data_IF_856803333586
#
_entry.id   IF_856803333586
#
_cell.length_a   1.000
_cell.length_b   1.000
_cell.length_c   1.000
_cell.angle_alpha   90.00
_cell.angle_beta   90.00
_cell.angle_gamma   90.00
#
_symmetry.space_group_name_H-M   'P 1'
#
loop_
_entity.id
_entity.type
_entity.pdbx_description
1 polymer ?
2 non-polymer ?
3 non-polymer ?
4 water ?
#
# COMPACT_ATOMS: atom_id res chain seq x y z
N UNK A 3 -21.25 -7.78 -12.69
CA UNK A 3 -22.35 -7.15 -11.90
C UNK A 3 -21.92 -6.86 -10.43
N UNK A 4 -21.16 -7.74 -9.80
CA UNK A 4 -20.49 -7.37 -8.55
C UNK A 4 -19.45 -6.26 -8.80
N UNK A 5 -19.38 -5.29 -7.90
CA UNK A 5 -18.31 -4.29 -7.92
C UNK A 5 -17.03 -4.96 -7.46
N UNK A 6 -15.92 -4.68 -8.12
CA UNK A 6 -14.62 -5.30 -7.77
C UNK A 6 -13.65 -4.23 -7.37
N UNK A 7 -13.09 -4.38 -6.19
CA UNK A 7 -12.20 -3.35 -5.60
C UNK A 7 -10.88 -4.02 -5.27
N UNK A 8 -9.82 -3.46 -5.82
CA UNK A 8 -8.46 -3.84 -5.46
C UNK A 8 -8.01 -2.90 -4.34
N UNK A 9 -7.58 -3.48 -3.25
CA UNK A 9 -7.02 -2.75 -2.09
C UNK A 9 -5.54 -3.09 -1.96
N UNK A 10 -4.71 -2.05 -2.09
CA UNK A 10 -3.29 -2.16 -1.94
C UNK A 10 -2.91 -2.46 -0.48
N UNK A 11 -1.72 -3.03 -0.30
CA UNK A 11 -1.27 -3.42 1.03
C UNK A 11 -0.42 -2.39 1.73
N UNK A 12 0.84 -2.25 1.35
CA UNK A 12 1.69 -1.31 2.04
C UNK A 12 1.19 0.12 1.76
N UNK A 13 1.16 0.91 2.81
CA UNK A 13 0.71 2.28 2.68
C UNK A 13 -0.80 2.41 2.74
N UNK A 14 -1.54 1.29 2.81
CA UNK A 14 -3.02 1.33 2.81
C UNK A 14 -3.55 0.45 3.92
N UNK A 15 -3.12 -0.80 3.97
CA UNK A 15 -3.44 -1.73 5.06
C UNK A 15 -2.35 -1.78 6.08
N UNK A 16 -1.08 -1.77 5.63
CA UNK A 16 0.09 -1.97 6.48
C UNK A 16 0.96 -0.74 6.50
N UNK A 17 1.43 -0.37 7.70
CA UNK A 17 2.18 0.89 7.87
C UNK A 17 3.66 0.71 7.59
N UNK A 18 4.00 0.73 6.31
CA UNK A 18 5.37 0.53 5.85
C UNK A 18 6.25 1.73 6.27
N UNK A 19 5.73 2.94 6.10
CA UNK A 19 6.52 4.14 6.45
C UNK A 19 6.93 4.19 7.92
N UNK A 20 5.96 3.97 8.81
CA UNK A 20 6.18 3.96 10.28
C UNK A 20 7.08 2.83 10.70
N UNK A 21 6.86 1.67 10.10
CA UNK A 21 7.64 0.49 10.42
C UNK A 21 9.08 0.68 10.00
N UNK A 22 9.26 1.22 8.81
CA UNK A 22 10.58 1.48 8.27
C UNK A 22 11.33 2.45 9.21
N UNK A 23 10.68 3.56 9.54
CA UNK A 23 11.35 4.59 10.36
C UNK A 23 11.77 4.02 11.69
N UNK A 24 10.90 3.28 12.34
CA UNK A 24 11.22 2.72 13.65
C UNK A 24 12.47 1.80 13.58
N UNK A 25 12.46 0.91 12.58
CA UNK A 25 13.52 -0.07 12.48
C UNK A 25 14.80 0.54 11.92
N UNK A 26 14.67 1.54 11.07
CA UNK A 26 15.84 2.26 10.60
C UNK A 26 16.57 2.95 11.80
N UNK A 27 15.81 3.66 12.62
CA UNK A 27 16.40 4.39 13.73
C UNK A 27 17.02 3.43 14.73
N UNK A 28 16.41 2.27 14.93
CA UNK A 28 16.91 1.28 15.87
C UNK A 28 18.22 0.70 15.36
N UNK A 29 18.29 0.43 14.06
CA UNK A 29 19.48 -0.23 13.51
C UNK A 29 20.62 0.75 13.21
N UNK A 30 20.28 2.01 12.86
CA UNK A 30 21.24 3.00 12.42
C UNK A 30 21.07 4.26 13.27
N UNK A 31 21.25 4.14 14.58
CA UNK A 31 20.92 5.24 15.49
C UNK A 31 21.82 6.49 15.31
N UNK A 32 22.98 6.34 14.66
CA UNK A 32 23.91 7.45 14.47
C UNK A 32 23.71 8.12 13.15
N UNK A 33 22.72 7.66 12.38
CA UNK A 33 22.46 8.22 11.08
C UNK A 33 21.30 9.21 11.17
N UNK A 34 21.28 10.17 10.27
CA UNK A 34 20.12 11.07 10.20
C UNK A 34 18.94 10.30 9.56
N UNK A 35 17.74 10.81 9.77
CA UNK A 35 16.55 10.15 9.26
C UNK A 35 15.58 11.21 8.77
N UNK A 36 14.53 10.74 8.13
CA UNK A 36 13.47 11.61 7.65
C UNK A 36 12.20 11.40 8.46
N UNK A 37 11.81 12.40 9.22
CA UNK A 37 10.54 12.35 9.95
C UNK A 37 9.41 12.19 8.92
N UNK A 38 8.37 11.45 9.29
CA UNK A 38 7.25 11.15 8.36
C UNK A 38 6.63 12.43 7.78
N UNK A 39 6.52 13.46 8.62
CA UNK A 39 6.02 14.76 8.19
C UNK A 39 6.88 15.35 7.04
N UNK A 40 8.15 14.99 6.97
CA UNK A 40 9.05 15.48 5.95
C UNK A 40 9.25 14.59 4.73
N UNK A 41 8.59 13.43 4.72
CA UNK A 41 8.66 12.56 3.57
C UNK A 41 8.03 13.16 2.30
N UNK A 42 8.71 13.04 1.18
CA UNK A 42 8.16 13.43 -0.12
C UNK A 42 8.63 12.43 -1.15
N UNK A 43 7.73 12.04 -2.03
CA UNK A 43 8.07 11.08 -3.06
C UNK A 43 7.86 9.68 -2.52
N UNK A 44 7.31 8.82 -3.37
CA UNK A 44 6.95 7.46 -3.00
C UNK A 44 8.14 6.65 -2.47
N UNK A 45 9.29 6.74 -3.14
CA UNK A 45 10.43 5.89 -2.81
C UNK A 45 11.26 6.44 -1.65
N UNK A 46 11.12 5.76 -0.52
CA UNK A 46 11.86 6.08 0.67
C UNK A 46 13.37 6.18 0.39
N UNK A 47 13.88 5.19 -0.33
CA UNK A 47 15.34 5.09 -0.57
C UNK A 47 15.85 6.31 -1.32
N UNK A 48 15.08 6.80 -2.28
CA UNK A 48 15.48 7.98 -3.04
C UNK A 48 15.65 9.21 -2.18
N UNK A 49 14.72 9.46 -1.27
CA UNK A 49 14.89 10.59 -0.37
C UNK A 49 16.05 10.41 0.63
N UNK A 50 16.28 9.16 1.04
CA UNK A 50 17.35 8.87 2.00
C UNK A 50 18.71 9.08 1.31
N UNK A 51 18.77 8.74 0.02
CA UNK A 51 19.98 8.84 -0.77
C UNK A 51 20.41 10.29 -0.97
N UNK A 52 19.42 11.16 -1.14
CA UNK A 52 19.60 12.61 -1.29
C UNK A 52 20.13 13.19 0.01
N UNK A 53 19.83 12.52 1.12
CA UNK A 53 20.10 13.09 2.42
C UNK A 53 21.54 12.79 2.89
N UNK A 54 22.12 11.65 2.47
CA UNK A 54 23.57 11.45 2.38
C UNK A 54 23.96 10.17 1.64
N UNK A 55 25.17 10.12 1.07
CA UNK A 55 25.63 8.92 0.34
C UNK A 55 25.61 7.65 1.20
N UNK A 56 25.28 6.52 0.57
CA UNK A 56 25.15 5.23 1.25
C UNK A 56 23.88 4.99 2.07
N UNK A 57 23.10 6.05 2.31
CA UNK A 57 21.88 5.93 3.11
C UNK A 57 20.75 5.22 2.34
N UNK A 58 20.69 5.39 1.03
CA UNK A 58 19.78 4.62 0.21
C UNK A 58 19.92 3.10 0.47
N UNK A 59 21.17 2.62 0.41
CA UNK A 59 21.45 1.23 0.62
C UNK A 59 21.11 0.78 2.05
N UNK A 60 21.42 1.58 3.04
CA UNK A 60 21.02 1.28 4.41
C UNK A 60 19.49 1.23 4.56
N UNK A 61 18.81 2.16 3.92
CA UNK A 61 17.33 2.10 3.94
C UNK A 61 16.84 0.80 3.34
N UNK A 62 17.34 0.43 2.17
CA UNK A 62 16.88 -0.77 1.48
C UNK A 62 17.06 -1.99 2.36
N UNK A 63 18.18 -1.99 3.12
CA UNK A 63 18.50 -3.11 4.00
C UNK A 63 17.49 -3.38 5.09
N UNK A 64 16.74 -2.34 5.47
CA UNK A 64 15.67 -2.49 6.42
C UNK A 64 14.51 -3.34 5.88
N UNK A 65 14.01 -3.02 4.68
CA UNK A 65 12.89 -3.79 4.13
C UNK A 65 13.28 -5.12 3.49
N UNK A 66 14.57 -5.31 3.20
CA UNK A 66 15.04 -6.60 2.79
C UNK A 66 15.27 -7.59 3.96
N UNK A 67 15.23 -7.11 5.18
CA UNK A 67 15.45 -7.96 6.33
C UNK A 67 14.22 -8.83 6.68
N UNK A 68 14.49 -10.01 7.20
CA UNK A 68 13.45 -10.89 7.70
C UNK A 68 12.59 -10.20 8.71
N UNK A 69 11.30 -10.50 8.59
CA UNK A 69 10.24 -10.00 9.48
C UNK A 69 9.87 -8.55 9.30
N UNK A 70 10.48 -7.86 8.34
CA UNK A 70 10.08 -6.48 8.14
C UNK A 70 8.60 -6.42 7.72
N UNK A 71 8.24 -7.12 6.68
CA UNK A 71 6.84 -7.04 6.21
C UNK A 71 5.88 -7.69 7.18
N UNK A 72 6.30 -8.80 7.80
CA UNK A 72 5.40 -9.50 8.69
C UNK A 72 5.03 -8.63 9.92
N UNK A 73 6.00 -7.86 10.39
CA UNK A 73 5.82 -7.11 11.63
C UNK A 73 5.17 -5.74 11.45
N UNK A 74 4.85 -5.36 10.22
CA UNK A 74 4.16 -4.08 10.00
C UNK A 74 2.82 -4.03 10.73
N UNK A 75 2.57 -2.89 11.33
CA UNK A 75 1.30 -2.65 12.03
C UNK A 75 0.22 -2.29 11.02
N UNK A 76 -0.99 -2.77 11.21
CA UNK A 76 -2.07 -2.26 10.38
C UNK A 76 -2.33 -0.76 10.59
N UNK A 77 -2.70 -0.09 9.53
CA UNK A 77 -3.13 1.30 9.62
C UNK A 77 -4.44 1.35 10.35
N UNK A 78 -4.70 2.46 11.02
CA UNK A 78 -5.96 2.56 11.77
C UNK A 78 -7.15 2.35 10.91
N UNK A 79 -8.09 1.50 11.34
CA UNK A 79 -9.35 1.28 10.63
C UNK A 79 -9.28 0.37 9.41
N UNK A 80 -8.07 -0.04 9.02
CA UNK A 80 -7.86 -0.75 7.75
C UNK A 80 -8.43 -2.16 7.77
N UNK A 81 -8.15 -2.91 8.82
CA UNK A 81 -8.64 -4.28 8.89
C UNK A 81 -10.16 -4.31 9.00
N UNK A 82 -10.70 -3.45 9.87
CA UNK A 82 -12.13 -3.38 10.01
C UNK A 82 -12.84 -2.98 8.70
N UNK A 83 -12.27 -2.02 7.98
CA UNK A 83 -12.88 -1.48 6.75
C UNK A 83 -12.89 -2.53 5.65
N UNK A 84 -11.78 -3.24 5.52
CA UNK A 84 -11.71 -4.25 4.47
C UNK A 84 -12.61 -5.44 4.76
N UNK A 85 -12.69 -5.83 6.02
CA UNK A 85 -13.61 -6.88 6.44
C UNK A 85 -15.04 -6.43 6.11
N UNK A 86 -15.40 -5.21 6.49
CA UNK A 86 -16.75 -4.73 6.17
C UNK A 86 -16.98 -4.71 4.66
N UNK A 87 -16.01 -4.21 3.90
CA UNK A 87 -16.13 -4.05 2.48
C UNK A 87 -16.35 -5.38 1.79
N UNK A 88 -15.61 -6.39 2.22
CA UNK A 88 -15.69 -7.73 1.58
C UNK A 88 -17.04 -8.38 1.87
N UNK A 89 -17.60 -8.08 3.03
CA UNK A 89 -18.89 -8.63 3.43
C UNK A 89 -20.08 -7.98 2.71
N UNK A 90 -19.88 -6.87 2.01
CA UNK A 90 -20.99 -6.16 1.33
C UNK A 90 -21.50 -6.99 0.17
N UNK A 91 -22.82 -6.95 -0.02
CA UNK A 91 -23.41 -7.66 -1.12
C UNK A 91 -22.89 -7.05 -2.40
N UNK A 92 -22.72 -7.90 -3.41
CA UNK A 92 -22.31 -7.44 -4.73
C UNK A 92 -20.97 -6.69 -4.69
N UNK A 93 -20.07 -7.18 -3.84
CA UNK A 93 -18.79 -6.51 -3.65
C UNK A 93 -17.70 -7.58 -3.45
N UNK A 94 -16.77 -7.62 -4.41
CA UNK A 94 -15.59 -8.51 -4.34
C UNK A 94 -14.31 -7.72 -4.09
N UNK A 95 -13.57 -8.09 -3.07
CA UNK A 95 -12.36 -7.38 -2.67
C UNK A 95 -11.16 -8.29 -2.85
N UNK A 96 -10.13 -7.75 -3.50
CA UNK A 96 -8.86 -8.43 -3.66
C UNK A 96 -7.83 -7.51 -3.04
N UNK A 97 -6.81 -8.11 -2.45
CA UNK A 97 -5.67 -7.35 -1.98
C UNK A 97 -4.61 -7.42 -3.08
N UNK A 98 -4.27 -6.27 -3.67
CA UNK A 98 -3.37 -6.23 -4.83
C UNK A 98 -2.11 -5.49 -4.44
N UNK A 99 -1.01 -6.24 -4.42
CA UNK A 99 0.23 -5.78 -3.80
C UNK A 99 1.41 -6.25 -4.60
N UNK A 100 2.45 -5.42 -4.57
CA UNK A 100 3.69 -5.73 -5.26
C UNK A 100 4.76 -6.19 -4.32
N UNK A 101 5.51 -7.21 -4.73
CA UNK A 101 6.68 -7.58 -3.98
C UNK A 101 7.83 -6.61 -4.25
N UNK A 102 8.74 -6.47 -3.29
CA UNK A 102 10.05 -5.86 -3.55
C UNK A 102 10.88 -6.79 -4.45
N UNK A 103 12.02 -6.32 -4.91
CA UNK A 103 12.81 -7.12 -5.86
C UNK A 103 13.48 -8.36 -5.19
N UNK A 104 13.88 -8.24 -3.94
CA UNK A 104 14.45 -9.34 -3.20
C UNK A 104 13.26 -10.15 -2.64
N UNK A 105 13.14 -11.40 -3.03
CA UNK A 105 11.88 -12.15 -2.86
C UNK A 105 11.99 -13.21 -1.79
N UNK A 106 13.12 -13.23 -1.07
CA UNK A 106 13.32 -14.24 -0.09
C UNK A 106 12.21 -14.31 0.97
N UNK A 107 11.84 -13.14 1.51
CA UNK A 107 10.88 -13.05 2.62
C UNK A 107 9.56 -12.42 2.25
N UNK A 108 9.59 -11.46 1.34
CA UNK A 108 8.46 -10.55 1.18
C UNK A 108 7.14 -11.27 0.73
N UNK A 109 7.15 -12.04 -0.37
CA UNK A 109 5.96 -12.84 -0.74
C UNK A 109 5.38 -13.62 0.42
N UNK A 110 6.22 -14.41 1.08
CA UNK A 110 5.78 -15.21 2.18
C UNK A 110 5.14 -14.41 3.32
N UNK A 111 5.85 -13.37 3.72
CA UNK A 111 5.38 -12.54 4.85
C UNK A 111 4.13 -11.75 4.53
N UNK A 112 3.94 -11.34 3.28
CA UNK A 112 2.68 -10.66 2.91
C UNK A 112 1.49 -11.65 3.03
N UNK A 113 1.65 -12.88 2.54
CA UNK A 113 0.62 -13.90 2.77
C UNK A 113 0.38 -14.14 4.26
N UNK A 114 1.46 -14.26 5.01
CA UNK A 114 1.37 -14.49 6.44
C UNK A 114 0.61 -13.37 7.17
N UNK A 115 0.85 -12.16 6.76
CA UNK A 115 0.21 -10.95 7.36
C UNK A 115 -1.27 -10.95 7.07
N UNK A 116 -1.64 -11.26 5.83
CA UNK A 116 -3.06 -11.33 5.47
C UNK A 116 -3.73 -12.45 6.28
N UNK A 117 -3.07 -13.61 6.42
CA UNK A 117 -3.66 -14.69 7.24
C UNK A 117 -3.93 -14.21 8.65
N UNK A 118 -2.97 -13.52 9.22
CA UNK A 118 -3.00 -13.04 10.57
C UNK A 118 -4.19 -12.11 10.81
N UNK A 119 -4.37 -11.14 9.92
CA UNK A 119 -5.42 -10.10 10.12
C UNK A 119 -6.75 -10.38 9.49
N UNK A 120 -6.79 -11.24 8.46
CA UNK A 120 -8.01 -11.54 7.75
C UNK A 120 -8.47 -12.98 7.74
N UNK A 121 -7.60 -13.90 8.13
CA UNK A 121 -7.94 -15.29 8.27
C UNK A 121 -7.47 -16.07 7.06
N UNK A 122 -7.36 -17.39 7.19
CA UNK A 122 -6.99 -18.28 6.07
C UNK A 122 -7.80 -18.11 4.79
N UNK A 123 -9.11 -17.95 4.92
CA UNK A 123 -9.92 -17.86 3.72
C UNK A 123 -9.61 -16.62 2.84
N UNK A 124 -9.08 -15.57 3.45
CA UNK A 124 -8.84 -14.32 2.73
C UNK A 124 -7.58 -14.41 1.86
N UNK A 125 -6.81 -15.49 2.05
CA UNK A 125 -5.60 -15.69 1.22
C UNK A 125 -5.98 -15.85 -0.26
N UNK A 126 -7.16 -16.40 -0.53
CA UNK A 126 -7.72 -16.51 -1.86
C UNK A 126 -7.88 -15.19 -2.63
N UNK A 127 -7.82 -14.08 -1.89
CA UNK A 127 -8.05 -12.77 -2.43
C UNK A 127 -6.79 -12.01 -2.74
N UNK A 128 -5.63 -12.63 -2.57
CA UNK A 128 -4.38 -11.92 -2.77
C UNK A 128 -3.95 -12.02 -4.25
N UNK A 129 -3.60 -10.88 -4.82
CA UNK A 129 -2.96 -10.81 -6.14
C UNK A 129 -1.62 -10.14 -5.96
N UNK A 130 -0.55 -10.91 -6.10
CA UNK A 130 0.81 -10.41 -6.03
C UNK A 130 1.34 -10.15 -7.41
N UNK A 131 1.64 -8.89 -7.69
CA UNK A 131 2.04 -8.49 -9.04
C UNK A 131 2.84 -7.19 -9.01
N UNK A 132 3.79 -7.06 -9.94
CA UNK A 132 4.48 -5.79 -10.15
C UNK A 132 3.76 -4.89 -11.09
N UNK A 133 2.77 -5.42 -11.80
CA UNK A 133 1.97 -4.69 -12.77
C UNK A 133 0.48 -4.81 -12.40
N UNK A 134 -0.07 -3.72 -11.86
CA UNK A 134 -1.46 -3.68 -11.46
C UNK A 134 -2.39 -3.32 -12.62
N UNK A 135 -1.81 -2.82 -13.71
CA UNK A 135 -2.64 -2.38 -14.85
C UNK A 135 -3.26 -3.55 -15.59
N UNK A 136 -2.66 -4.74 -15.43
CA UNK A 136 -3.26 -5.95 -16.00
C UNK A 136 -4.27 -6.66 -15.12
N UNK A 137 -4.54 -6.09 -13.93
CA UNK A 137 -5.57 -6.62 -13.07
C UNK A 137 -6.80 -5.76 -13.32
N UNK A 138 -7.90 -6.40 -13.66
CA UNK A 138 -9.18 -5.69 -13.94
C UNK A 138 -10.05 -5.59 -12.70
N UNK A 139 -10.64 -4.40 -12.54
CA UNK A 139 -11.47 -4.08 -11.42
C UNK A 139 -12.14 -2.76 -11.69
N UNK A 140 -13.05 -2.39 -10.80
CA UNK A 140 -13.72 -1.09 -10.87
C UNK A 140 -12.93 0.01 -10.15
N UNK A 141 -12.27 -0.37 -9.08
CA UNK A 141 -11.52 0.56 -8.26
C UNK A 141 -10.17 -0.06 -7.84
N UNK A 142 -9.15 0.75 -7.80
CA UNK A 142 -7.86 0.41 -7.14
C UNK A 142 -7.57 1.51 -6.08
N UNK A 143 -7.50 1.10 -4.80
CA UNK A 143 -7.18 2.02 -3.69
C UNK A 143 -5.72 1.79 -3.35
N UNK A 144 -4.88 2.79 -3.62
CA UNK A 144 -3.43 2.59 -3.63
C UNK A 144 -2.74 3.92 -3.32
N UNK A 145 -1.75 3.84 -2.44
CA UNK A 145 -1.00 5.04 -2.01
C UNK A 145 0.04 5.52 -3.00
N UNK A 146 0.42 4.68 -3.96
CA UNK A 146 1.38 5.08 -4.98
C UNK A 146 0.75 5.96 -6.05
N UNK A 147 1.31 7.14 -6.29
CA UNK A 147 0.70 8.03 -7.28
C UNK A 147 0.71 7.56 -8.72
N UNK A 148 1.82 6.95 -9.11
CA UNK A 148 2.07 6.54 -10.52
C UNK A 148 1.92 5.04 -10.66
N UNK A 149 0.77 4.63 -11.21
CA UNK A 149 0.49 3.23 -11.38
C UNK A 149 0.46 2.97 -12.87
N UNK A 150 1.57 2.40 -13.32
CA UNK A 150 1.79 2.14 -14.74
C UNK A 150 2.16 0.69 -15.00
N UNK A 151 2.10 0.32 -16.28
CA UNK A 151 2.37 -1.05 -16.64
C UNK A 151 2.04 -1.27 -18.10
N UNK A 152 1.81 -2.53 -18.43
CA UNK A 152 1.59 -2.96 -19.80
C UNK A 152 0.25 -2.59 -20.39
N UNK A 153 -0.76 -2.31 -19.57
CA UNK A 153 -2.07 -1.90 -20.07
C UNK A 153 -2.22 -0.38 -20.04
N UNK A 154 -2.29 0.29 -21.20
CA UNK A 154 -2.41 1.77 -21.18
C UNK A 154 -3.77 2.29 -20.68
N UNK A 155 -4.79 1.45 -20.71
CA UNK A 155 -6.11 1.87 -20.29
C UNK A 155 -6.71 0.85 -19.32
N UNK A 156 -6.22 0.88 -18.07
CA UNK A 156 -6.72 -0.04 -17.06
C UNK A 156 -8.19 0.14 -16.92
N UNK A 157 -8.86 -0.89 -16.45
CA UNK A 157 -10.29 -0.83 -16.24
C UNK A 157 -10.69 -0.13 -14.97
N UNK A 158 -9.80 -0.10 -13.97
CA UNK A 158 -10.13 0.53 -12.69
C UNK A 158 -9.92 2.04 -12.70
N UNK A 159 -10.62 2.71 -11.79
CA UNK A 159 -10.26 4.06 -11.36
C UNK A 159 -9.33 3.95 -10.16
N UNK A 160 -8.22 4.62 -10.24
CA UNK A 160 -7.24 4.69 -9.15
C UNK A 160 -7.68 5.78 -8.18
N UNK A 161 -8.01 5.37 -6.98
CA UNK A 161 -8.26 6.29 -5.88
C UNK A 161 -6.99 6.32 -5.01
N UNK A 162 -6.44 7.53 -4.84
CA UNK A 162 -5.17 7.71 -4.14
C UNK A 162 -5.42 7.67 -2.66
N UNK A 163 -4.80 6.70 -1.98
CA UNK A 163 -4.89 6.59 -0.54
C UNK A 163 -3.83 7.49 0.08
N UNK A 164 -4.24 8.38 0.97
CA UNK A 164 -3.30 9.32 1.54
C UNK A 164 -2.27 8.65 2.40
N UNK A 165 -1.04 9.07 2.19
CA UNK A 165 0.12 8.65 2.96
C UNK A 165 1.03 9.83 3.20
N UNK A 166 1.94 9.72 4.16
CA UNK A 166 2.87 10.82 4.40
C UNK A 166 3.60 11.28 3.14
N UNK A 167 4.02 10.32 2.30
CA UNK A 167 4.77 10.63 1.10
C UNK A 167 3.95 11.32 0.00
N UNK A 168 2.62 11.28 0.05
CA UNK A 168 1.81 11.85 -1.03
C UNK A 168 0.82 12.97 -0.58
N UNK A 169 0.79 13.27 0.71
CA UNK A 169 -0.30 14.10 1.24
C UNK A 169 -0.31 15.54 0.67
N UNK A 170 0.84 16.04 0.19
CA UNK A 170 0.95 17.39 -0.41
C UNK A 170 0.76 17.42 -1.90
N UNK A 171 0.63 16.24 -2.53
CA UNK A 171 0.60 16.14 -3.98
C UNK A 171 -0.69 16.62 -4.59
N UNK A 172 -0.56 17.56 -5.52
CA UNK A 172 -1.68 17.95 -6.32
C UNK A 172 -1.85 16.96 -7.48
N UNK A 173 -3.01 16.34 -7.58
CA UNK A 173 -3.33 15.39 -8.64
C UNK A 173 -4.04 16.06 -9.80
N UNK A 174 -3.94 15.43 -10.97
CA UNK A 174 -4.69 15.79 -12.17
C UNK A 174 -6.19 15.73 -11.87
N UNK A 175 -6.90 16.85 -12.00
CA UNK A 175 -8.27 17.01 -11.49
C UNK A 175 -9.19 15.82 -11.41
N UNK A 176 -9.40 15.02 -12.45
CA UNK A 176 -10.42 13.95 -12.31
C UNK A 176 -10.08 12.98 -11.15
N UNK A 177 -8.79 12.87 -10.82
CA UNK A 177 -8.31 11.97 -9.77
C UNK A 177 -8.76 12.29 -8.36
N UNK A 178 -9.08 11.23 -7.62
CA UNK A 178 -9.81 11.24 -6.35
C UNK A 178 -8.93 10.66 -5.20
N UNK A 179 -9.20 10.99 -3.94
CA UNK A 179 -8.44 10.51 -2.78
C UNK A 179 -9.33 9.84 -1.79
N UNK A 180 -8.78 8.88 -1.09
CA UNK A 180 -9.34 8.36 0.11
C UNK A 180 -8.37 8.76 1.17
N UNK A 181 -8.78 9.61 2.11
CA UNK A 181 -7.81 10.28 2.93
C UNK A 181 -7.29 9.44 4.11
N UNK A 182 -8.06 8.44 4.48
CA UNK A 182 -7.83 7.45 5.53
C UNK A 182 -9.01 6.48 5.53
N UNK A 183 -8.94 5.43 6.34
CA UNK A 183 -10.03 4.47 6.44
C UNK A 183 -11.22 5.02 7.24
N UNK A 184 -10.99 6.09 8.03
CA UNK A 184 -12.12 6.84 8.64
C UNK A 184 -12.93 7.68 7.66
N UNK A 185 -12.32 8.03 6.54
CA UNK A 185 -12.95 8.74 5.43
C UNK A 185 -14.03 7.83 4.85
N UNK A 186 -14.87 8.39 3.99
CA UNK A 186 -16.06 7.69 3.55
C UNK A 186 -15.83 6.84 2.30
N UNK A 187 -15.23 5.67 2.57
CA UNK A 187 -14.94 4.73 1.51
C UNK A 187 -16.23 4.13 0.93
N UNK A 188 -17.28 3.98 1.73
CA UNK A 188 -18.51 3.45 1.16
C UNK A 188 -19.06 4.33 0.04
N UNK A 189 -18.94 5.65 0.18
CA UNK A 189 -19.46 6.55 -0.82
C UNK A 189 -18.68 6.44 -2.09
N UNK A 190 -17.35 6.22 -1.96
CA UNK A 190 -16.53 6.03 -3.14
C UNK A 190 -16.97 4.80 -3.94
N UNK A 191 -17.17 3.68 -3.22
CA UNK A 191 -17.64 2.42 -3.84
C UNK A 191 -18.99 2.65 -4.54
N UNK A 192 -19.90 3.28 -3.82
CA UNK A 192 -21.24 3.56 -4.33
C UNK A 192 -21.27 4.39 -5.63
N UNK A 193 -20.38 5.36 -5.77
CA UNK A 193 -20.30 6.14 -7.01
C UNK A 193 -19.98 5.29 -8.25
N UNK A 194 -19.49 4.07 -8.05
CA UNK A 194 -19.12 3.20 -9.16
C UNK A 194 -20.15 2.12 -9.43
N UNK A 195 -21.16 2.00 -8.57
CA UNK A 195 -22.14 0.92 -8.72
C UNK A 195 -23.10 1.22 -9.88
N UNK A 196 -23.53 0.17 -10.58
CA UNK A 196 -24.28 0.30 -11.84
C UNK A 196 -25.64 0.97 -11.70
X LIG B 1 1.28 0.74 -1.36
X LIG C 1 2.48 -2.54 -1.89
X LIG C 1 2.16 -2.81 -3.39
X LIG C 1 2.24 -1.05 -1.52
X LIG C 1 1.76 -3.49 -0.90
X LIG C 1 7.54 -1.71 -3.94
X LIG C 1 7.20 -3.04 -3.44
X LIG C 1 6.30 -3.02 -2.17
X LIG C 1 6.98 -2.33 -1.15
X LIG C 1 5.07 -2.22 -2.55
X LIG C 1 4.08 -2.82 -1.66
X LIG C 1 5.28 -0.87 -1.92
X LIG C 1 6.37 -1.07 -0.87
X LIG C 1 7.33 0.00 -0.77
X LIG C 1 6.91 1.23 -0.21
X LIG C 1 5.71 1.30 0.20
X LIG C 1 7.79 2.22 -0.14
X LIG C 1 9.05 2.14 -0.62
X LIG C 1 9.86 3.10 -0.57
X LIG C 1 9.46 0.86 -1.18
X LIG C 1 10.81 0.66 -1.65
X LIG C 1 8.57 -0.20 -1.23
#
# INVERSE_FOLDING_TARGET
>A
GGRALRVLVNMDGVLADFEGGFLRKFRARFPDQPFIALEDRRGFWVSEQYGRLRPGLSEKAISIWESKNFFFELEPLPGAVEAVKEMASLQNTDVFICTSPIKMFKYCPYEKYAWVEKYFGPDFLEQIVLTRDKTVVSADLLIDDRPDITGAEPTPSWEHVLFTACHNQHLQLQPPRRRLHSWADDWKAILDSKRPC
>B hetero
1 MG MG
>C hetero
1 T3P P OP1 OP2 OP3 O5' C5' C4' O4' C3' O3' C2' C1' N1 C2 O2 N3 C4 O4 C5 C5M C6
#
